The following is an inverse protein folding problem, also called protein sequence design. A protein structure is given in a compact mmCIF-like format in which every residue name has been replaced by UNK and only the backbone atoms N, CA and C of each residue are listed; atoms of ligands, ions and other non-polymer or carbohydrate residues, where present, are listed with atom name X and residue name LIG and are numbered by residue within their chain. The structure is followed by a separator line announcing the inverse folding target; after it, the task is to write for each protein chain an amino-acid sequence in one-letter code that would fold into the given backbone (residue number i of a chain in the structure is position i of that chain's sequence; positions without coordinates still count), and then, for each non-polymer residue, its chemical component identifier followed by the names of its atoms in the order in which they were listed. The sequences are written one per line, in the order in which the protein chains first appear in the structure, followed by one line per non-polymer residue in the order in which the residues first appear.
data_IF_107017417146
#
_entry.id   IF_107017417146
#
_cell.length_a   1.000
_cell.length_b   1.000
_cell.length_c   1.000
_cell.angle_alpha   90.00
_cell.angle_beta   90.00
_cell.angle_gamma   90.00
#
_symmetry.space_group_name_H-M   'P 1'
#
loop_
_entity.id
_entity.type
_entity.pdbx_description
1 polymer ?
#
# COMPACT_ATOMS: atom_id res chain seq x y z
N UNK A 1 2.22 20.23 -40.83
CA UNK A 1 1.01 20.05 -39.88
C UNK A 1 1.56 19.30 -38.29
N UNK A 2 1.73 19.91 -37.17
CA UNK A 2 2.10 19.35 -36.26
C UNK A 2 0.91 19.01 -35.54
N UNK A 3 0.45 17.77 -35.21
CA UNK A 3 -0.58 17.00 -34.08
C UNK A 3 -0.01 17.25 -33.17
N UNK A 4 -0.47 19.01 -32.44
CA UNK A 4 -0.62 18.76 -30.70
C UNK A 4 -1.53 17.72 -30.07
N UNK A 5 -0.76 17.33 -29.64
CA UNK A 5 -1.48 16.41 -28.57
C UNK A 5 -1.40 17.06 -27.37
N UNK A 6 -2.87 16.50 -27.51
CA UNK A 6 -3.78 17.44 -26.13
C UNK A 6 -3.78 16.42 -25.27
N UNK A 7 -2.88 16.53 -23.98
CA UNK A 7 -2.32 16.54 -22.66
C UNK A 7 -3.52 15.88 -22.41
N UNK A 8 -3.82 14.81 -22.43
CA UNK A 8 -5.48 13.42 -21.71
C UNK A 8 -4.99 14.35 -20.00
N UNK A 9 -5.75 14.75 -19.24
CA UNK A 9 -5.19 15.36 -18.09
C UNK A 9 -6.07 14.04 -17.34
N UNK A 10 -4.89 13.39 -16.66
CA UNK A 10 -5.41 12.55 -15.54
C UNK A 10 -5.67 12.47 -14.37
N UNK A 11 -7.10 12.27 -14.11
CA UNK A 11 -7.69 12.66 -12.70
C UNK A 11 -7.22 10.73 -11.33
N UNK A 12 -6.41 11.16 -10.74
CA UNK A 12 -6.11 10.08 -9.86
C UNK A 12 -7.48 10.31 -8.37
N UNK A 13 -8.16 9.30 -8.06
CA UNK A 13 -8.93 8.69 -7.40
C UNK A 13 -8.81 7.65 -6.08
N UNK A 14 -8.56 7.88 -4.96
CA UNK A 14 -8.06 6.40 -4.44
C UNK A 14 -9.62 6.00 -3.63
N UNK A 15 -9.62 5.01 -3.46
CA UNK A 15 -10.28 4.14 -2.58
C UNK A 15 -10.54 2.98 -1.81
N UNK A 16 -10.76 2.76 -0.77
CA UNK A 16 -10.26 1.80 0.73
C UNK A 16 -10.48 0.27 0.10
N UNK A 17 -10.68 -0.14 -1.01
CA UNK A 17 -10.42 -1.25 -1.61
C UNK A 17 -9.90 -1.71 -2.85
N UNK A 18 -9.61 -2.71 -3.55
CA UNK A 18 -9.64 -2.76 -5.00
C UNK A 18 -11.09 -2.53 -5.54
N UNK A 19 -11.93 -3.98 -4.78
CA UNK A 19 -13.24 -3.82 -5.25
C UNK A 19 -14.51 -2.55 -5.37
N UNK A 20 -14.24 -1.53 -4.30
CA UNK A 20 -14.89 -0.48 -4.41
C UNK A 20 -14.26 0.48 -5.74
N UNK A 21 -12.68 0.27 -6.18
CA UNK A 21 -12.58 0.87 -7.50
C UNK A 21 -12.74 0.53 -8.75
N UNK A 22 -13.25 -1.35 -8.44
CA UNK A 22 -13.23 -1.91 -9.54
C UNK A 22 -14.66 -1.68 -9.71
N UNK A 23 -15.81 -1.53 -9.01
CA UNK A 23 -16.78 -1.07 -9.46
C UNK A 23 -17.32 0.56 -9.91
N UNK A 24 -16.20 1.25 -9.37
CA UNK A 24 -16.32 2.96 -10.03
C UNK A 24 -15.80 2.28 -11.38
N UNK A 25 -14.48 1.66 -12.17
CA UNK A 25 -14.65 1.33 -13.29
C UNK A 25 -15.56 0.85 -14.03
N UNK A 26 -15.92 -0.26 -13.52
CA UNK A 26 -17.40 -0.83 -14.30
C UNK A 26 -18.25 0.66 -14.42
N UNK A 27 -19.02 1.53 -13.86
CA UNK A 27 -19.83 2.18 -13.92
C UNK A 27 -19.24 3.37 -14.99
N UNK A 28 -17.93 3.43 -15.11
CA UNK A 28 -17.73 4.56 -16.19
C UNK A 28 -16.59 3.90 -17.10
N UNK A 29 -17.17 3.00 -18.08
CA UNK A 29 -16.28 1.61 -19.02
C UNK A 29 -15.85 3.15 -19.88
N UNK A 30 -14.75 2.85 -19.93
CA UNK A 30 -13.79 3.37 -21.15
C UNK A 30 -13.00 4.95 -20.50
N UNK A 31 -13.92 5.37 -19.65
CA UNK A 31 -13.14 6.69 -18.88
C UNK A 31 -12.36 6.29 -17.49
N UNK A 32 -12.14 5.13 -17.41
CA UNK A 32 -11.35 4.72 -16.40
C UNK A 32 -10.82 3.80 -16.46
N UNK A 33 -9.62 3.69 -15.98
CA UNK A 33 -8.87 2.61 -15.19
C UNK A 33 -8.26 2.25 -14.12
N UNK A 34 -8.14 0.30 -13.62
CA UNK A 34 -7.72 0.57 -12.61
C UNK A 34 -6.40 -0.30 -12.46
N UNK A 35 -5.34 -0.05 -11.36
CA UNK A 35 -4.31 -0.33 -10.78
C UNK A 35 -4.25 -1.72 -10.12
N UNK A 36 -4.06 -2.90 -10.04
CA UNK A 36 -4.52 -3.85 -8.76
C UNK A 36 -2.67 -4.18 -8.46
N UNK A 37 -2.35 -4.48 -7.30
CA UNK A 37 -1.02 -5.02 -7.00
C UNK A 37 -0.98 -6.58 -7.30
N UNK A 38 0.02 -7.05 -7.93
CA UNK A 38 0.44 -8.53 -8.48
C UNK A 38 0.00 -9.69 -7.12
N UNK A 39 0.87 -8.79 -5.54
CA UNK A 39 0.45 -9.47 -4.62
C UNK A 39 -0.83 -9.48 -3.69
N UNK A 40 -1.76 -9.01 -4.38
CA UNK A 40 -2.82 -8.33 -3.19
C UNK A 40 -3.75 -9.94 -3.36
N UNK A 41 -4.16 -10.79 -2.59
CA UNK A 41 -4.70 -11.96 -2.07
C UNK A 41 -5.71 -12.29 -2.96
N UNK A 42 -6.55 -11.34 -3.81
CA UNK A 42 -8.34 -11.54 -4.59
C UNK A 42 -7.35 -11.40 -5.59
N UNK A 43 -6.45 -11.30 -6.19
CA UNK A 43 -5.94 -11.04 -7.67
C UNK A 43 -6.79 -11.73 -8.17
N UNK A 44 -6.66 -12.97 -8.34
CA UNK A 44 -7.61 -14.18 -9.26
C UNK A 44 -9.36 -13.23 -9.89
N UNK A 45 -10.30 -12.36 -8.65
CA UNK A 45 -10.67 -11.19 -8.95
C UNK A 45 -10.86 -10.71 -9.98
N UNK A 46 -9.98 -10.06 -10.55
CA UNK A 46 -9.25 -9.44 -12.12
C UNK A 46 -8.50 -9.95 -12.89
N UNK A 47 -7.70 -11.05 -12.75
CA UNK A 47 -7.28 -12.12 -13.95
C UNK A 47 -8.50 -12.72 -14.59
N UNK A 48 -9.53 -13.27 -13.86
CA UNK A 48 -10.96 -14.25 -14.53
C UNK A 48 -11.76 -13.59 -14.37
N UNK A 49 -12.03 -12.36 -13.93
CA UNK A 49 -12.82 -11.92 -14.03
C UNK A 49 -13.56 -11.20 -15.66
N UNK A 50 -15.40 -12.02 -16.24
CA UNK A 50 -16.11 -11.63 -17.11
C UNK A 50 -16.20 -10.08 -17.16
N UNK A 51 -16.36 -9.31 -16.47
CA UNK A 51 -16.50 -7.83 -16.69
C UNK A 51 -15.31 -6.77 -16.52
N UNK A 52 -14.25 -6.95 -15.94
CA UNK A 52 -12.58 -6.43 -15.92
C UNK A 52 -12.06 -7.50 -16.80
N UNK A 53 -11.28 -6.27 -18.03
CA UNK A 53 -10.24 -6.86 -18.51
C UNK A 53 -8.68 -6.95 -18.81
N UNK A 54 -7.79 -7.66 -18.39
CA UNK A 54 -6.59 -7.30 -17.79
C UNK A 54 -6.15 -6.43 -19.77
N UNK A 55 -5.44 -5.26 -19.38
CA UNK A 55 -5.27 -4.18 -20.56
C UNK A 55 -3.62 -4.40 -20.74
N UNK A 56 -2.88 -4.34 -19.62
CA UNK A 56 -1.08 -4.35 -19.21
C UNK A 56 -1.08 -4.77 -18.04
N UNK A 57 0.12 -5.95 -18.13
CA UNK A 57 1.27 -5.94 -17.06
C UNK A 57 2.03 -5.02 -17.15
N UNK A 58 2.69 -4.88 -15.25
CA UNK A 58 3.21 -4.11 -15.15
C UNK A 58 4.04 -4.76 -14.46
N UNK A 59 5.15 -5.38 -14.74
CA UNK A 59 6.62 -5.46 -14.07
C UNK A 59 7.50 -4.23 -13.45
N UNK A 60 7.74 -4.03 -12.12
CA UNK A 60 8.73 -3.32 -11.11
C UNK A 60 9.25 -4.32 -10.30
N UNK A 61 10.27 -4.15 -10.00
CA UNK A 61 11.09 -4.39 -8.90
C UNK A 61 10.44 -3.57 -7.57
N UNK A 62 9.95 -4.44 -6.85
CA UNK A 62 9.46 -3.56 -5.67
C UNK A 62 10.70 -3.13 -4.85
N UNK A 63 10.56 -1.68 -4.26
CA UNK A 63 11.67 -1.39 -3.43
C UNK A 63 12.02 -1.75 -2.67
N UNK A 64 13.28 -2.09 -1.87
CA UNK A 64 13.27 -2.93 -0.43
C UNK A 64 12.49 -1.72 0.47
N UNK A 65 11.98 -2.72 1.81
CA UNK A 65 11.12 -2.40 2.84
C UNK A 65 12.41 -2.01 3.26
N UNK A 66 11.76 -0.72 4.14
CA UNK A 66 12.62 0.41 5.12
C UNK A 66 11.49 0.47 6.43
N UNK A 67 12.79 0.60 7.85
CA UNK A 67 11.99 1.07 9.02
C UNK A 67 12.34 2.41 8.85
N UNK A 68 10.75 3.67 9.20
CA UNK A 68 11.26 4.86 8.86
C UNK A 68 11.48 5.24 10.49
N UNK A 69 12.35 6.20 10.80
CA UNK A 69 11.76 7.05 12.21
C UNK A 69 12.43 8.20 11.68
N UNK A 70 12.68 9.14 13.05
CA UNK A 70 12.85 10.33 12.96
C UNK A 70 14.40 10.69 13.36
N UNK A 71 14.92 9.59 14.02
CA UNK A 71 16.44 9.93 14.54
C UNK A 71 16.99 8.14 14.23
N UNK A 72 18.19 7.91 13.79
CA UNK A 72 18.71 7.12 13.44
C UNK A 72 19.52 6.26 14.78
N UNK A 73 19.02 6.44 15.99
CA UNK A 73 19.48 5.44 17.56
C UNK A 73 18.08 5.23 17.31
N UNK A 74 17.17 5.57 16.66
CA UNK A 74 15.47 5.56 17.61
C UNK A 74 16.16 3.33 17.91
N UNK A 75 16.10 2.62 17.21
CA UNK A 75 16.53 0.84 17.45
C UNK A 75 17.26 0.80 18.44
N UNK A 76 18.03 2.13 19.27
CA UNK A 76 19.33 1.58 19.89
C UNK A 76 18.72 1.65 21.65
N UNK A 77 17.94 1.23 21.79
CA UNK A 77 18.05 0.98 23.45
C UNK A 77 16.29 1.78 23.90
N UNK A 78 15.55 2.35 23.35
CA UNK A 78 14.32 2.61 23.68
C UNK A 78 13.11 1.66 23.45
N UNK A 79 12.42 1.30 24.15
CA UNK A 79 11.03 0.84 23.95
C UNK A 79 9.97 1.34 22.27
N UNK A 80 10.29 0.34 21.76
CA UNK A 80 9.38 1.11 20.22
C UNK A 80 8.53 0.32 20.28
N UNK A 81 7.37 0.82 19.72
CA UNK A 81 6.46 0.02 17.90
C UNK A 81 6.78 0.03 17.29
N UNK A 82 6.48 -0.53 16.04
CA UNK A 82 6.86 -0.70 14.65
C UNK A 82 5.37 -0.81 14.25
N UNK A 83 4.95 -0.43 13.70
CA UNK A 83 3.43 -0.37 12.76
C UNK A 83 3.34 -0.70 11.95
N UNK A 84 3.11 -2.07 10.96
CA UNK A 84 3.19 -2.54 9.79
C UNK A 84 2.36 -3.24 9.30
N UNK A 85 2.21 -3.16 8.01
CA UNK A 85 1.15 -4.06 7.31
C UNK A 85 1.52 -6.00 7.35
N UNK A 86 1.06 -6.96 7.12
CA UNK A 86 1.01 -8.14 6.94
C UNK A 86 2.48 -8.63 6.13
N UNK A 87 2.06 -7.57 4.75
CA UNK A 87 3.63 -8.24 4.12
C UNK A 87 5.07 -8.20 4.69
N UNK A 88 4.90 -7.01 5.04
CA UNK A 88 6.41 -6.96 5.08
C UNK A 88 7.30 -7.89 6.86
N UNK A 89 5.98 -8.30 7.08
CA UNK A 89 6.02 -8.93 8.76
C UNK A 89 7.17 -9.91 8.85
N UNK A 90 7.42 -10.88 7.61
CA UNK A 90 8.60 -11.48 7.52
C UNK A 90 10.01 -11.08 7.45
N UNK A 91 9.68 -10.05 6.75
CA UNK A 91 11.67 -9.35 6.79
C UNK A 91 11.47 -8.62 8.07
N UNK A 92 11.19 -8.26 9.08
CA UNK A 92 11.00 -7.27 10.21
C UNK A 92 11.05 -8.45 11.41
N UNK A 93 10.35 -9.60 11.22
CA UNK A 93 10.40 -10.40 12.69
C UNK A 93 11.39 -10.64 13.43
N UNK A 94 12.55 -11.01 12.77
CA UNK A 94 13.83 -11.07 13.81
C UNK A 94 13.69 -9.28 14.44
N UNK A 95 13.53 -8.25 14.36
CA UNK A 95 13.39 -6.81 15.30
C UNK A 95 12.37 -7.39 16.39
N UNK A 96 11.34 -7.76 16.04
CA UNK A 96 10.17 -8.22 17.47
C UNK A 96 11.20 -9.52 18.52
N UNK A 97 12.08 -9.83 17.88
CA UNK A 97 13.05 -10.53 18.90
C UNK A 97 13.69 -10.01 20.05
N UNK A 98 14.16 -8.58 19.78
CA UNK A 98 14.61 -7.93 20.70
C UNK A 98 13.85 -7.16 21.90
N UNK A 99 14.22 -6.90 23.23
CA UNK A 99 13.36 -6.67 24.10
C UNK A 99 12.54 -5.64 23.99
N UNK A 100 12.91 -4.50 23.41
CA UNK A 100 12.65 -3.11 23.44
C UNK A 100 11.73 -3.07 22.53
N UNK A 101 11.53 -4.14 21.45
CA UNK A 101 10.71 -3.97 20.12
C UNK A 101 9.16 -4.37 20.50
N UNK A 102 7.92 -3.97 19.96
CA UNK A 102 7.05 -4.69 19.82
C UNK A 102 6.70 -4.17 18.18
N UNK A 103 6.46 -4.95 17.55
CA UNK A 103 5.49 -4.88 16.30
C UNK A 103 3.72 -5.07 16.54
N UNK A 104 3.27 -4.08 16.01
CA UNK A 104 1.75 -4.02 16.02
C UNK A 104 1.42 -4.54 14.24
N UNK A 105 0.30 -5.34 14.27
CA UNK A 105 -0.25 -5.30 13.25
C UNK A 105 -1.37 -3.99 12.68
N UNK A 106 -1.15 -4.12 11.08
CA UNK A 106 -1.86 -3.08 10.54
C UNK A 106 -2.82 -3.75 9.07
N UNK A 107 -4.23 -3.42 8.89
CA UNK A 107 -5.12 -4.17 7.83
C UNK A 107 -4.25 -3.81 6.75
N UNK A 108 -3.64 -2.42 6.66
CA UNK A 108 -2.94 -1.69 5.43
C UNK A 108 -1.38 -0.92 5.81
N UNK A 109 -0.62 -0.44 4.90
CA UNK A 109 0.55 0.39 4.95
C UNK A 109 -0.24 1.61 5.32
N UNK A 110 -1.07 2.27 4.91
CA UNK A 110 -1.93 3.64 5.27
C UNK A 110 -2.58 3.82 6.94
N UNK A 111 -2.96 2.40 6.85
CA UNK A 111 -3.36 2.18 8.70
C UNK A 111 -2.31 2.27 9.58
N UNK A 112 -0.96 1.34 8.87
CA UNK A 112 0.30 1.39 9.92
C UNK A 112 0.75 2.52 9.79
N UNK A 113 0.60 3.74 9.13
CA UNK A 113 1.04 4.79 9.12
C UNK A 113 -0.05 6.11 10.13
N UNK A 114 -0.95 5.51 10.13
CA UNK A 114 -2.29 6.21 11.03
C UNK A 114 -1.83 5.95 12.70
N UNK A 115 -1.82 4.45 13.14
CA UNK A 115 -1.42 3.95 14.24
C UNK A 115 -0.29 4.61 14.75
N UNK A 116 1.22 5.19 13.96
CA UNK A 116 1.96 5.70 14.59
C UNK A 116 1.51 7.17 14.90
N UNK A 117 1.12 7.77 14.35
CA UNK A 117 0.39 9.15 15.02
C UNK A 117 -0.42 8.91 16.05
N UNK A 118 -1.42 8.28 16.10
CA UNK A 118 -2.73 7.90 17.75
C UNK A 118 -1.63 6.64 18.88
N UNK A 119 -0.81 6.35 18.05
CA UNK A 119 0.41 5.88 19.58
C UNK A 119 0.85 7.23 20.11
N UNK A 120 1.32 8.04 18.92
CA UNK A 120 2.25 9.80 19.77
C UNK A 120 1.08 10.47 20.25
N UNK A 121 -0.08 10.60 19.81
CA UNK A 121 -1.21 11.19 20.78
C UNK A 121 -1.67 10.81 21.93
N UNK A 122 -1.50 9.34 22.25
CA UNK A 122 -1.37 8.63 23.77
C UNK A 122 -0.15 8.60 24.30
N UNK A 123 0.93 9.07 24.10
CA UNK A 123 2.04 9.13 24.65
C UNK A 123 2.48 10.72 25.32
N UNK A 124 1.77 11.79 24.69
CA UNK A 124 1.51 13.37 24.93
C UNK A 124 0.62 13.55 25.60
#
# INVERSE_FOLDING_TARGET
MQQRGIARRITRRRFPTYEEAADAVRAAPGESALIVANAYANINRFYISDVLHPIKALFKDTPAYVVAARDDTALDGREITIASHAAPLHLIAHLAARPNMTIRDASSTHRAAELVVEDKARLA
#
